data_IF_433134584162
#
_entry.id   IF_433134584162
#
_cell.length_a   1.000
_cell.length_b   1.000
_cell.length_c   1.000
_cell.angle_alpha   90.00
_cell.angle_beta   90.00
_cell.angle_gamma   90.00
#
_symmetry.space_group_name_H-M   'P 1'
#
loop_
_entity.id
_entity.type
_entity.pdbx_description
1 polymer ?
#
# COMPACT_ATOMS: atom_id res chain seq x y z
N UNK A 1 77.22 7.64 19.59
CA UNK A 1 78.30 6.30 20.09
C UNK A 1 77.63 5.79 20.91
N UNK A 2 77.47 4.38 20.90
CA UNK A 2 77.52 3.34 22.46
C UNK A 2 77.32 3.97 23.84
N UNK A 3 76.86 3.23 24.97
CA UNK A 3 76.29 1.80 25.21
C UNK A 3 76.13 1.45 26.07
N UNK A 4 75.05 0.58 26.65
CA UNK A 4 74.24 0.31 28.08
C UNK A 4 75.71 -0.39 29.05
N UNK A 5 75.34 -0.61 30.34
CA UNK A 5 74.49 -1.91 30.78
C UNK A 5 73.74 -1.92 32.07
N UNK A 6 72.33 -2.35 32.02
CA UNK A 6 72.24 -3.30 32.86
C UNK A 6 72.58 -3.19 34.52
N UNK A 7 71.96 -3.43 35.85
CA UNK A 7 70.51 -4.66 35.68
C UNK A 7 70.34 -5.20 37.40
N UNK A 8 69.10 -5.37 37.87
CA UNK A 8 68.78 -6.13 38.65
C UNK A 8 67.38 -5.39 39.92
N UNK A 9 66.53 -5.50 39.66
CA UNK A 9 65.69 -6.84 40.29
C UNK A 9 65.35 -6.79 41.87
N UNK A 10 64.32 -6.67 42.29
CA UNK A 10 63.41 -6.95 43.66
C UNK A 10 62.21 -6.03 44.30
N UNK A 11 61.26 -6.66 44.66
CA UNK A 11 60.46 -7.69 44.56
C UNK A 11 58.67 -7.49 44.71
N UNK A 12 57.79 -7.96 43.95
CA UNK A 12 56.78 -8.95 44.36
C UNK A 12 55.38 -8.03 45.30
N UNK A 13 54.55 -8.51 45.17
CA UNK A 13 53.38 -7.95 44.86
C UNK A 13 51.91 -7.52 45.71
N UNK A 14 50.91 -7.00 45.21
CA UNK A 14 49.94 -6.81 45.99
C UNK A 14 48.56 -6.53 45.16
N UNK A 15 47.86 -7.59 44.94
CA UNK A 15 46.34 -7.74 44.35
C UNK A 15 45.75 -6.40 44.90
N UNK A 16 45.03 -6.34 43.85
CA UNK A 16 43.61 -5.43 44.13
C UNK A 16 42.70 -5.97 43.03
N UNK A 17 42.33 -6.97 42.96
CA UNK A 17 40.57 -7.16 41.74
C UNK A 17 39.98 -5.92 41.32
N UNK A 18 40.24 -5.92 40.35
CA UNK A 18 39.02 -4.98 39.05
C UNK A 18 37.66 -6.00 39.43
N UNK A 19 36.52 -5.34 40.12
CA UNK A 19 35.69 -5.41 40.32
C UNK A 19 34.44 -5.03 39.16
N UNK A 20 34.73 -5.64 37.97
CA UNK A 20 33.72 -5.49 36.71
C UNK A 20 32.24 -5.54 37.33
N UNK A 21 31.34 -4.93 37.00
CA UNK A 21 29.89 -4.93 37.14
C UNK A 21 29.38 -4.86 36.38
N UNK A 22 28.57 -6.02 36.62
CA UNK A 22 27.66 -6.74 34.76
C UNK A 22 27.02 -5.70 34.86
N UNK A 23 27.51 -5.69 33.02
CA UNK A 23 26.73 -4.49 32.31
C UNK A 23 25.21 -5.17 31.63
N UNK A 24 24.15 -3.99 32.69
CA UNK A 24 22.81 -4.55 32.19
C UNK A 24 22.98 -5.07 30.62
N UNK A 25 22.30 -5.85 30.03
CA UNK A 25 21.88 -5.94 28.51
C UNK A 25 21.28 -4.74 28.02
N UNK A 26 21.39 -4.11 27.16
CA UNK A 26 20.67 -3.00 26.66
C UNK A 26 19.43 -3.09 26.41
N UNK A 27 18.21 -2.24 27.00
CA UNK A 27 17.19 -2.24 27.63
C UNK A 27 16.88 -1.57 26.29
N UNK A 28 15.96 -2.40 25.05
CA UNK A 28 15.28 -1.97 23.97
C UNK A 28 14.29 -0.66 24.50
N UNK A 29 14.29 0.59 24.21
CA UNK A 29 13.11 1.37 24.63
C UNK A 29 11.91 0.39 24.54
N UNK A 30 11.17 -0.17 24.94
CA UNK A 30 9.63 -0.64 24.82
C UNK A 30 8.55 0.61 24.89
N UNK A 31 8.84 1.65 24.34
CA UNK A 31 7.57 2.54 24.25
C UNK A 31 7.05 2.81 22.79
N UNK A 32 5.97 2.36 23.50
CA UNK A 32 4.95 2.00 22.26
C UNK A 32 4.98 3.66 21.80
N UNK A 33 5.00 4.49 22.75
CA UNK A 33 4.94 5.68 22.43
C UNK A 33 5.91 6.64 21.79
N UNK A 34 6.80 5.89 21.54
CA UNK A 34 8.25 6.36 20.55
C UNK A 34 8.25 6.41 19.20
N UNK A 35 7.47 4.84 18.88
CA UNK A 35 7.02 4.67 17.12
C UNK A 35 6.12 6.03 16.82
N UNK A 36 7.26 6.11 15.91
CA UNK A 36 6.33 7.18 15.24
C UNK A 36 4.87 6.53 14.37
N UNK A 37 3.68 7.77 14.91
CA UNK A 37 2.81 7.22 14.31
C UNK A 37 2.51 6.53 12.93
N UNK A 38 2.63 5.47 12.79
CA UNK A 38 2.06 4.39 11.94
C UNK A 38 1.04 5.41 11.05
N UNK A 39 1.65 6.29 10.13
CA UNK A 39 1.06 7.07 9.04
C UNK A 39 1.26 5.92 7.89
N UNK A 40 0.18 5.56 7.56
CA UNK A 40 -0.18 4.47 6.43
C UNK A 40 -1.09 5.29 5.15
N UNK A 41 -1.35 6.75 5.67
CA UNK A 41 -0.71 7.47 4.58
C UNK A 41 -0.50 7.03 3.09
N UNK A 42 -1.25 7.34 2.17
CA UNK A 42 -0.65 6.67 0.42
C UNK A 42 0.31 7.63 0.17
N UNK A 43 1.71 6.78 0.13
CA UNK A 43 2.78 7.44 -0.79
C UNK A 43 3.48 7.31 -2.05
N UNK A 44 3.05 6.37 -2.34
CA UNK A 44 3.55 6.16 -3.58
C UNK A 44 2.44 6.48 -4.59
N UNK A 45 3.20 5.74 -5.95
CA UNK A 45 1.80 5.83 -7.14
C UNK A 45 0.99 4.82 -7.11
N UNK A 46 -0.31 5.32 -7.80
CA UNK A 46 -1.35 4.05 -7.57
C UNK A 46 -0.61 3.20 -9.09
N UNK A 47 -0.28 1.69 -8.56
CA UNK A 47 0.26 0.51 -9.06
C UNK A 47 -0.65 -0.40 -9.53
N UNK A 48 -1.37 -0.38 -9.07
CA UNK A 48 -2.79 -1.35 -9.13
C UNK A 48 -4.05 -1.26 -9.01
N UNK A 49 -5.57 -1.60 -9.32
CA UNK A 49 -6.64 -1.39 -9.25
C UNK A 49 -6.96 -2.85 -8.55
N UNK A 50 -8.48 -2.77 -7.39
CA UNK A 50 -8.40 -3.86 -6.58
C UNK A 50 -10.17 -3.29 -7.11
N UNK A 51 -10.61 -4.66 -7.52
CA UNK A 51 -12.11 -4.67 -7.64
C UNK A 51 -12.88 -5.14 -6.11
N UNK A 52 -13.56 -3.80 -5.41
CA UNK A 52 -13.70 -4.44 -4.37
C UNK A 52 -14.75 -5.05 -3.69
N UNK A 53 -14.53 -5.90 -3.03
CA UNK A 53 -15.51 -7.01 -2.11
C UNK A 53 -15.11 -8.16 -3.02
N UNK A 54 -13.63 -8.23 -3.85
CA UNK A 54 -13.46 -10.10 -4.59
C UNK A 54 -11.98 -9.74 -4.15
N UNK A 55 -11.17 -10.78 -4.88
CA UNK A 55 -10.17 -11.39 -4.89
C UNK A 55 -9.18 -10.74 -5.74
N UNK A 56 -9.94 -9.89 -7.12
CA UNK A 56 -9.23 -9.72 -8.74
C UNK A 56 -8.57 -8.43 -7.66
N UNK A 57 -7.86 -8.12 -8.62
CA UNK A 57 -6.42 -7.02 -8.32
C UNK A 57 -6.15 -6.85 -9.73
N UNK A 58 -6.01 -6.01 -10.29
CA UNK A 58 -5.26 -5.23 -11.66
C UNK A 58 -4.32 -4.68 -11.47
N UNK A 59 -3.00 -5.05 -11.92
CA UNK A 59 -2.09 -4.16 -12.14
C UNK A 59 -1.98 -3.42 -13.09
N UNK A 60 -1.59 -2.08 -13.64
CA UNK A 60 -1.45 -0.89 -14.07
C UNK A 60 0.18 -1.18 -14.57
N UNK A 61 -0.35 -0.76 -15.99
CA UNK A 61 0.95 -0.57 -17.26
C UNK A 61 1.29 0.32 -16.41
N UNK A 62 3.26 0.35 -17.05
CA UNK A 62 4.00 1.59 -16.50
C UNK A 62 3.86 2.84 -17.13
N UNK A 63 3.30 2.84 -18.16
CA UNK A 63 2.98 3.53 -19.00
C UNK A 63 2.13 5.18 -18.26
N UNK A 64 2.78 6.42 -19.57
CA UNK A 64 2.46 7.64 -18.93
C UNK A 64 0.56 7.42 -19.54
N UNK A 65 0.35 6.93 -20.38
CA UNK A 65 -1.44 6.77 -20.52
C UNK A 65 -1.65 4.99 -21.00
N UNK A 66 -2.85 4.63 -20.68
CA UNK A 66 -3.80 3.84 -20.70
C UNK A 66 -5.27 3.88 -20.68
N UNK A 67 -5.29 2.72 -21.36
CA UNK A 67 -7.19 2.65 -21.13
C UNK A 67 -7.75 1.67 -20.64
N UNK A 68 -8.90 1.55 -19.44
CA UNK A 68 -9.87 1.22 -19.46
C UNK A 68 -10.99 0.53 -19.55
N UNK A 69 -11.32 -0.38 -19.62
CA UNK A 69 -13.04 -1.06 -20.27
C UNK A 69 -13.20 -2.69 -20.49
N UNK A 70 -13.98 -2.74 -20.68
CA UNK A 70 -14.71 -4.45 -21.05
C UNK A 70 -14.18 -4.79 -21.74
N UNK A 71 -13.33 -4.36 -23.29
CA UNK A 71 -12.97 -5.05 -24.21
C UNK A 71 -11.78 -5.71 -23.81
N UNK A 72 -11.14 -7.10 -24.47
CA UNK A 72 -10.37 -8.09 -24.08
C UNK A 72 -8.96 -6.67 -24.63
N UNK A 73 -7.79 -7.07 -24.47
CA UNK A 73 -6.64 -6.59 -25.48
C UNK A 73 -6.53 -6.55 -26.74
N UNK A 74 -5.97 -5.92 -27.76
CA UNK A 74 -5.63 -4.76 -27.56
C UNK A 74 -6.27 -3.56 -27.47
N UNK A 75 -7.55 -3.54 -27.28
CA UNK A 75 -8.59 -2.40 -27.54
C UNK A 75 -8.82 -1.81 -26.42
N UNK A 76 -8.34 -2.45 -25.27
CA UNK A 76 -7.71 -1.85 -23.79
C UNK A 76 -6.61 -2.61 -22.90
N UNK A 77 -5.89 -1.61 -22.37
CA UNK A 77 -4.77 -1.91 -21.53
C UNK A 77 -4.78 -2.84 -20.10
N UNK A 78 -6.42 -2.31 -19.75
CA UNK A 78 -6.81 -2.66 -18.03
C UNK A 78 -7.95 -2.99 -18.27
N UNK A 79 -8.43 -4.41 -18.32
CA UNK A 79 -9.89 -5.35 -18.68
C UNK A 79 -10.17 -4.71 -17.95
N UNK A 80 -11.60 -4.40 -17.59
CA UNK A 80 -12.81 -4.68 -16.35
C UNK A 80 -14.18 -4.32 -16.89
N UNK A 81 -14.65 -5.58 -16.17
CA UNK A 81 -15.63 -6.21 -16.77
C UNK A 81 -16.90 -6.50 -15.10
N UNK A 82 -18.23 -6.04 -15.26
CA UNK A 82 -19.29 -6.39 -14.59
C UNK A 82 -19.26 -7.51 -14.07
N UNK A 83 -18.50 -8.65 -14.59
CA UNK A 83 -18.78 -10.01 -14.26
C UNK A 83 -17.20 -10.27 -13.16
N UNK A 84 -16.61 -9.23 -13.31
CA UNK A 84 -15.37 -9.29 -12.16
C UNK A 84 -16.04 -9.32 -10.86
N UNK A 85 -17.33 -8.04 -10.53
CA UNK A 85 -17.68 -8.23 -9.40
C UNK A 85 -19.13 -9.20 -9.03
N UNK A 86 -19.60 -9.53 -9.90
CA UNK A 86 -21.15 -9.85 -9.97
C UNK A 86 -21.44 -11.48 -10.56
N UNK A 87 -19.82 -12.01 -11.38
CA UNK A 87 -19.83 -13.15 -11.20
C UNK A 87 -20.23 -13.42 -12.66
N UNK A 88 -19.99 -14.77 -13.20
CA UNK A 88 -20.12 -15.02 -14.49
C UNK A 88 -21.89 -14.87 -15.32
N UNK A 89 -21.69 -14.53 -16.12
CA UNK A 89 -23.24 -14.11 -16.84
C UNK A 89 -23.61 -12.52 -16.58
N UNK A 90 -23.34 -11.82 -16.00
CA UNK A 90 -23.85 -10.44 -15.37
C UNK A 90 -23.90 -9.72 -16.40
N UNK A 91 -24.69 -8.73 -16.45
CA UNK A 91 -24.91 -8.00 -17.44
C UNK A 91 -24.05 -6.73 -17.55
N UNK A 92 -23.41 -6.19 -18.71
CA UNK A 92 -22.46 -5.58 -18.40
C UNK A 92 -22.79 -4.15 -18.81
N UNK A 93 -22.38 -2.74 -17.97
CA UNK A 93 -22.28 -1.95 -16.99
C UNK A 93 -20.80 -1.36 -17.50
N UNK A 94 -19.66 -1.97 -17.69
CA UNK A 94 -18.64 -1.38 -17.73
C UNK A 94 -18.67 -1.04 -20.05
N UNK A 95 -18.29 0.23 -20.17
CA UNK A 95 -18.10 0.54 -21.68
C UNK A 95 -16.97 -0.29 -22.36
N UNK A 96 -17.20 -0.56 -23.60
CA UNK A 96 -15.30 -1.47 -23.50
C UNK A 96 -14.34 -0.52 -23.68
N UNK A 97 -14.78 0.91 -24.43
CA UNK A 97 -13.28 1.89 -23.68
C UNK A 97 -13.88 2.63 -22.25
N UNK A 98 -13.59 2.59 -21.30
CA UNK A 98 -14.81 3.45 -20.54
C UNK A 98 -13.94 4.54 -20.46
N UNK A 99 -12.66 4.39 -19.96
CA UNK A 99 -11.73 5.68 -19.36
C UNK A 99 -9.89 5.56 -20.29
N UNK A 100 -9.86 6.92 -20.25
CA UNK A 100 -8.40 7.03 -20.61
C UNK A 100 -8.15 7.92 -19.80
N UNK A 101 -6.79 7.06 -19.16
CA UNK A 101 -6.20 7.14 -17.69
C UNK A 101 -4.67 8.24 -17.96
N UNK A 102 -3.93 9.19 -17.58
CA UNK A 102 -3.03 9.41 -18.05
C UNK A 102 -2.38 9.44 -15.96
N UNK A 103 -1.42 8.86 -16.24
CA UNK A 103 -0.34 8.75 -14.92
C UNK A 103 0.38 10.83 -14.85
N UNK A 104 -0.24 11.23 -13.47
CA UNK A 104 0.18 12.75 -12.94
C UNK A 104 1.17 12.21 -11.69
N UNK A 105 2.29 12.30 -12.16
CA UNK A 105 3.24 11.78 -10.78
C UNK A 105 2.85 10.30 -9.62
N UNK A 106 2.38 10.82 -8.63
CA UNK A 106 1.80 9.68 -7.90
C UNK A 106 0.12 9.74 -7.99
N UNK A 107 -0.89 10.30 -9.00
CA UNK A 107 -2.03 10.22 -9.18
C UNK A 107 -2.04 10.19 -10.35
N UNK A 108 -3.33 9.40 -10.76
CA UNK A 108 -4.03 8.92 -11.99
C UNK A 108 -4.91 10.00 -12.35
N UNK A 109 -4.80 10.54 -13.11
CA UNK A 109 -5.85 11.36 -14.48
C UNK A 109 -6.87 10.64 -14.97
N UNK A 110 -8.07 10.64 -14.60
CA UNK A 110 -8.91 9.83 -15.56
C UNK A 110 -9.65 11.21 -16.38
N UNK A 111 -9.98 10.29 -17.57
CA UNK A 111 -11.20 11.13 -18.75
C UNK A 111 -12.05 10.21 -18.94
N UNK A 112 -13.16 10.29 -19.02
CA UNK A 112 -14.68 9.35 -19.37
C UNK A 112 -14.92 9.66 -20.65
N UNK A 113 -14.78 8.20 -21.36
CA UNK A 113 -15.21 8.50 -22.82
C UNK A 113 -16.09 8.91 -23.49
N UNK A 114 -16.98 9.28 -22.98
CA UNK A 114 -18.41 9.19 -23.26
C UNK A 114 -19.33 8.07 -23.32
N UNK A 115 -18.83 7.60 -21.82
CA UNK A 115 -19.36 6.19 -21.68
C UNK A 115 -21.11 6.27 -20.76
N UNK A 116 -21.75 5.04 -21.55
CA UNK A 116 -23.46 5.24 -21.38
C UNK A 116 -23.87 5.33 -19.76
N UNK A 117 -22.73 3.86 -18.74
CA UNK A 117 -23.07 4.42 -17.14
C UNK A 117 -22.60 4.95 -16.77
N UNK A 118 -21.46 6.24 -17.05
CA UNK A 118 -20.46 6.73 -16.19
C UNK A 118 -19.45 6.23 -15.42
N UNK A 119 -18.65 6.99 -14.82
CA UNK A 119 -18.04 7.13 -14.40
C UNK A 119 -18.25 7.73 -12.43
N UNK A 120 -17.67 7.74 -11.87
CA UNK A 120 -18.40 8.57 -10.52
C UNK A 120 -17.14 7.94 -9.22
N UNK A 121 -16.96 9.07 -8.55
CA UNK A 121 -16.39 9.71 -7.99
C UNK A 121 -17.10 10.35 -6.36
N UNK A 122 -16.62 9.18 -5.46
CA UNK A 122 -17.53 10.00 -3.88
C UNK A 122 -18.67 10.56 -4.68
N UNK A 123 -19.62 8.89 -5.01
CA UNK A 123 -21.15 9.46 -5.61
C UNK A 123 -21.41 10.52 -6.56
N UNK A 124 -20.55 10.92 -7.06
CA UNK A 124 -20.67 12.52 -8.08
C UNK A 124 -20.25 11.59 -9.00
N UNK A 125 -20.70 11.85 -10.70
CA UNK A 125 -20.90 11.24 -11.49
C UNK A 125 -20.01 11.97 -12.20
N UNK A 126 -18.76 12.05 -12.75
CA UNK A 126 -17.06 12.87 -13.42
C UNK A 126 -16.79 12.55 -14.75
N UNK A 127 -16.44 13.58 -15.38
CA UNK A 127 -16.39 13.45 -16.98
C UNK A 127 -14.55 13.51 -16.85
N UNK A 128 -14.22 13.70 -15.85
CA UNK A 128 -12.43 13.55 -15.10
C UNK A 128 -12.65 13.97 -14.09
N UNK A 129 -11.28 13.26 -13.89
CA UNK A 129 -11.28 13.62 -12.23
C UNK A 129 -10.08 13.11 -11.94
N UNK A 130 -9.15 13.15 -10.44
CA UNK A 130 -8.18 12.39 -9.96
C UNK A 130 -8.10 11.43 -9.27
N UNK A 131 -7.79 10.50 -9.32
CA UNK A 131 -7.68 8.67 -8.44
C UNK A 131 -6.37 9.07 -7.93
N UNK A 132 -6.50 8.94 -6.45
CA UNK A 132 -5.49 8.24 -5.67
C UNK A 132 -5.71 7.30 -4.90
N UNK A 133 -4.55 7.02 -4.24
CA UNK A 133 -4.49 5.80 -3.46
C UNK A 133 -5.87 5.70 -2.02
N UNK A 134 -6.54 4.50 -2.39
CA UNK A 134 -6.65 4.51 -0.97
C UNK A 134 -8.51 5.05 -1.14
N UNK A 135 -8.70 6.13 -2.15
CA UNK A 135 -10.00 7.02 -2.59
C UNK A 135 -10.66 5.95 -3.76
N UNK A 136 -12.03 5.16 -3.33
CA UNK A 136 -12.92 4.54 -4.46
C UNK A 136 -13.26 5.09 -5.25
N UNK A 137 -13.51 4.40 -6.50
CA UNK A 137 -14.07 5.00 -7.36
C UNK A 137 -14.95 3.97 -7.95
N UNK A 138 -16.41 4.47 -8.95
CA UNK A 138 -16.77 3.16 -9.30
C UNK A 138 -16.91 3.65 -10.90
N UNK A 139 -16.84 2.48 -12.05
CA UNK A 139 -17.06 2.43 -13.34
C UNK A 139 -18.61 1.87 -13.63
N UNK A 140 -19.67 2.29 -13.89
CA UNK A 140 -20.76 1.35 -14.05
C UNK A 140 -21.28 1.35 -12.86
N UNK A 141 -21.23 -0.32 -12.39
CA UNK A 141 -21.55 -0.84 -11.44
C UNK A 141 -20.02 -1.40 -10.79
N UNK A 142 -19.20 -1.40 -11.29
CA UNK A 142 -17.77 -1.81 -10.33
C UNK A 142 -17.26 -0.71 -9.59
N UNK A 143 -16.90 -1.64 -8.23
CA UNK A 143 -16.40 -0.43 -8.01
C UNK A 143 -14.66 -0.73 -7.55
N UNK A 144 -13.99 0.25 -7.67
CA UNK A 144 -12.53 0.12 -7.96
C UNK A 144 -11.76 0.95 -6.77
N UNK A 145 -10.90 0.13 -5.77
CA UNK A 145 -9.68 0.83 -4.93
C UNK A 145 -8.61 0.52 -5.88
N UNK A 146 -8.06 1.87 -5.78
CA UNK A 146 -6.71 2.09 -6.13
C UNK A 146 -5.65 1.63 -5.37
N UNK A 147 -4.66 1.18 -5.30
CA UNK A 147 -3.69 0.98 -4.27
C UNK A 147 -2.22 0.99 -4.99
N UNK A 148 -1.29 1.78 -3.70
CA UNK A 148 0.18 1.65 -3.82
C UNK A 148 0.77 0.28 -2.87
N UNK A 149 2.25 0.46 -2.82
CA UNK A 149 2.83 -1.10 -3.01
C UNK A 149 2.20 -0.96 -1.25
N UNK A 150 2.42 0.15 -0.66
CA UNK A 150 1.98 -0.27 0.97
C UNK A 150 0.90 -0.81 1.30
N UNK A 151 -0.44 -0.02 0.35
CA UNK A 151 -1.95 -0.62 0.82
C UNK A 151 -1.99 -1.97 0.25
N UNK A 152 -1.41 -2.77 -0.49
CA UNK A 152 -1.19 -3.91 -1.26
C UNK A 152 -0.36 -4.81 0.31
N UNK A 153 0.60 -4.27 0.28
CA UNK A 153 1.32 -5.36 1.27
C UNK A 153 0.68 -5.61 2.62
N UNK A 154 -0.05 -4.12 3.18
CA UNK A 154 -0.67 -3.93 4.25
C UNK A 154 -2.01 -4.93 3.97
N UNK A 155 -2.57 -4.97 2.98
CA UNK A 155 -3.76 -5.66 3.10
C UNK A 155 -2.80 -7.13 2.93
N UNK A 156 -2.30 -7.83 2.05
CA UNK A 156 -1.91 -8.87 2.32
C UNK A 156 -2.09 -9.48 3.52
N UNK A 157 -1.52 -8.62 4.82
CA UNK A 157 -1.40 -8.96 6.78
C UNK A 157 -3.10 -8.75 7.13
N UNK A 158 -3.62 -8.23 6.68
CA UNK A 158 -4.85 -8.05 6.67
C UNK A 158 -6.14 -9.39 7.12
N UNK A 159 -5.85 -9.72 5.58
CA UNK A 159 -6.10 -11.19 5.15
C UNK A 159 -5.91 -12.12 5.91
N UNK A 160 -4.80 -12.28 5.88
CA UNK A 160 -4.23 -13.21 7.34
C UNK A 160 -4.65 -13.32 8.30
N UNK A 161 -4.84 -11.80 9.12
CA UNK A 161 -5.43 -11.76 10.14
C UNK A 161 -6.96 -11.93 10.43
N UNK A 162 -7.69 -11.20 9.47
CA UNK A 162 -9.01 -11.50 9.28
C UNK A 162 -9.58 -12.62 8.63
N UNK A 163 -9.17 -13.42 8.05
CA UNK A 163 -9.94 -14.14 6.95
C UNK A 163 -9.63 -14.48 5.60
N UNK A 164 -8.89 -15.10 4.96
CA UNK A 164 -8.82 -15.05 3.39
C UNK A 164 -9.86 -14.63 2.21
N UNK A 165 -11.03 -14.88 3.23
CA UNK A 165 -12.77 -14.73 1.90
C UNK A 165 -12.89 -13.46 2.88
N UNK A 166 -12.60 -12.58 3.45
CA UNK A 166 -12.98 -10.92 4.12
C UNK A 166 -12.47 -9.75 3.69
N UNK A 167 -12.93 -10.27 2.01
CA UNK A 167 -12.26 -9.26 1.08
C UNK A 167 -13.50 -7.39 1.49
N UNK A 168 -14.33 -8.44 1.37
CA UNK A 168 -15.41 -6.52 1.55
C UNK A 168 -14.82 -6.10 2.90
N UNK A 169 -14.90 -6.61 3.75
CA UNK A 169 -14.10 -6.20 5.39
C UNK A 169 -12.74 -5.45 5.06
N UNK A 170 -11.70 -6.00 4.49
CA UNK A 170 -10.68 -5.77 4.17
C UNK A 170 -10.84 -4.40 3.72
N UNK A 171 -11.53 -4.35 2.15
CA UNK A 171 -11.33 -3.88 1.53
C UNK A 171 -11.73 -2.20 2.18
N UNK A 172 -13.08 -2.27 3.14
CA UNK A 172 -13.53 -0.89 3.70
C UNK A 172 -12.78 -0.47 4.38
N UNK A 173 -11.57 -1.26 5.50
CA UNK A 173 -10.66 -1.01 6.09
C UNK A 173 -9.42 -0.27 6.03
N UNK A 174 -9.16 -0.26 4.37
CA UNK A 174 -7.81 -0.09 3.97
C UNK A 174 -7.66 1.60 3.22
N UNK A 175 -9.00 2.35 3.28
CA UNK A 175 -9.07 3.54 3.20
C UNK A 175 -9.27 4.33 4.60
N UNK A 176 -10.18 4.12 5.14
CA UNK A 176 -9.82 3.98 6.92
C UNK A 176 -8.52 4.03 7.43
N UNK A 177 -7.69 3.38 7.04
CA UNK A 177 -6.31 3.02 7.84
C UNK A 177 -5.23 3.97 7.34
N UNK A 178 -5.84 4.00 5.95
CA UNK A 178 -4.57 4.86 5.03
C UNK A 178 -5.04 6.35 5.08
N UNK A 179 -6.43 6.97 5.47
CA UNK A 179 -6.77 8.32 5.86
C UNK A 179 -6.10 9.64 6.66
N UNK A 180 -5.20 8.48 7.85
CA UNK A 180 -4.29 8.93 8.76
C UNK A 180 -5.50 9.58 9.63
N UNK A 181 -6.68 9.11 9.98
CA UNK A 181 -7.75 9.15 10.64
C UNK A 181 -7.09 8.73 11.89
N UNK A 182 -7.22 9.14 13.50
CA UNK A 182 -6.81 8.00 14.92
C UNK A 182 -7.72 6.76 14.88
N UNK A 183 -6.61 5.45 14.47
CA UNK A 183 -7.64 4.39 15.20
C UNK A 183 -7.66 4.34 16.22
N UNK A 184 -8.99 3.79 16.54
CA UNK A 184 -9.25 3.06 17.91
C UNK A 184 -9.43 1.56 17.90
N UNK A 185 -8.22 1.43 18.56
CA UNK A 185 -8.06 -0.22 18.68
C UNK A 185 -8.66 -0.44 19.88
N UNK A 186 -10.47 -1.30 19.92
CA UNK A 186 -11.06 -1.92 21.09
C UNK A 186 -11.29 -3.22 20.78
#
# INVERSE_FOLDING_TARGET
MSSSPRSRNSARPSASSAGSKPTAPPTLPTDPMREAPLSLLPRDAVVSLRVVGTKTELLLPDGRTFTIGSKPEPDVDVHVSSSMRNGPGAAEYVSGVHLLVQRKSKQLWIRDQGTTNGTYIEDHRETEGEIVAGRPFRLGDVTLLPMDPAMRELRRHLQWVLGLEAHGYVDKMLPVVTSGDPLLLI
#
